data_IF_427012593959
#
_entry.id   IF_427012593959
#
_cell.length_a   1.000
_cell.length_b   1.000
_cell.length_c   1.000
_cell.angle_alpha   90.00
_cell.angle_beta   90.00
_cell.angle_gamma   90.00
#
_symmetry.space_group_name_H-M   'P 1'
#
loop_
_entity.id
_entity.type
_entity.pdbx_description
1 polymer ?
#
# COMPACT_ATOMS: atom_id res chain seq x y z
N UNK A 1 -13.28 -19.93 40.00
CA UNK A 1 -12.09 -20.75 40.29
C UNK A 1 -11.87 -21.18 38.63
N UNK A 2 -12.29 -21.81 37.58
CA UNK A 2 -12.48 -22.24 36.65
C UNK A 2 -11.80 -21.47 35.53
N UNK A 3 -12.80 -19.89 35.91
CA UNK A 3 -12.72 -18.83 35.09
C UNK A 3 -11.28 -17.85 35.20
N UNK A 4 -10.46 -18.04 36.12
CA UNK A 4 -9.32 -17.38 36.85
C UNK A 4 -7.91 -18.03 35.66
N UNK A 5 -8.11 -19.72 35.41
CA UNK A 5 -7.04 -19.72 34.35
C UNK A 5 -6.92 -19.01 33.60
N UNK A 6 -7.91 -18.72 32.64
CA UNK A 6 -7.96 -17.91 31.24
C UNK A 6 -7.53 -16.92 31.27
N UNK A 7 -8.25 -16.19 32.34
CA UNK A 7 -7.85 -14.57 32.26
C UNK A 7 -6.19 -14.66 33.11
N UNK A 8 -5.35 -15.83 34.04
CA UNK A 8 -4.02 -15.32 34.21
C UNK A 8 -3.48 -15.81 32.59
N UNK A 9 -3.53 -16.54 32.10
CA UNK A 9 -2.79 -17.23 30.31
C UNK A 9 -3.38 -15.60 29.94
N UNK A 10 -4.00 -14.77 30.00
CA UNK A 10 -4.62 -13.63 28.86
C UNK A 10 -3.66 -12.71 29.18
N UNK A 11 -3.60 -12.07 30.55
CA UNK A 11 -2.89 -11.09 31.19
C UNK A 11 -1.04 -11.29 30.93
N UNK A 12 -1.14 -12.91 31.28
CA UNK A 12 0.85 -13.08 30.85
C UNK A 12 1.13 -13.38 29.16
N UNK A 13 0.55 -13.74 28.50
CA UNK A 13 0.26 -13.45 26.76
C UNK A 13 -0.08 -12.27 26.09
N UNK A 14 -0.77 -10.87 27.23
CA UNK A 14 -0.59 -10.18 26.90
C UNK A 14 0.65 -9.02 26.94
N UNK A 15 1.53 -9.47 28.49
CA UNK A 15 2.56 -8.82 28.23
C UNK A 15 3.98 -9.35 28.08
N UNK A 16 3.87 -11.10 27.46
CA UNK A 16 4.77 -11.51 26.50
C UNK A 16 4.55 -10.82 24.77
N UNK A 17 3.21 -10.48 24.87
CA UNK A 17 3.42 -10.47 23.30
C UNK A 17 3.41 -8.46 23.22
N UNK A 18 3.50 -8.20 24.26
CA UNK A 18 4.23 -6.41 24.29
C UNK A 18 5.45 -6.65 24.13
N UNK A 19 6.17 -7.75 24.37
CA UNK A 19 7.64 -7.77 24.53
C UNK A 19 8.17 -7.86 22.95
N UNK A 20 7.88 -8.69 22.48
CA UNK A 20 7.31 -9.33 20.95
C UNK A 20 7.29 -8.23 19.97
N UNK A 21 6.12 -7.47 20.27
CA UNK A 21 6.09 -6.13 19.52
C UNK A 21 7.08 -5.06 19.40
N UNK A 22 7.38 -4.63 20.63
CA UNK A 22 8.68 -3.95 21.10
C UNK A 22 9.95 -4.50 20.12
N UNK A 23 10.44 -5.47 20.28
CA UNK A 23 11.62 -6.37 19.60
C UNK A 23 11.29 -5.99 18.36
N UNK A 24 10.10 -6.11 17.52
CA UNK A 24 10.07 -6.21 16.10
C UNK A 24 10.05 -4.85 15.73
N UNK A 25 9.12 -4.45 16.28
CA UNK A 25 8.88 -2.98 15.69
C UNK A 25 10.74 -2.15 15.97
N UNK A 26 12.03 -2.05 16.70
CA UNK A 26 12.84 -2.07 17.10
C UNK A 26 13.71 -2.38 15.77
N UNK A 27 13.49 -3.72 15.24
CA UNK A 27 14.30 -4.36 14.24
C UNK A 27 13.58 -4.13 12.72
N UNK A 28 12.68 -3.42 12.64
CA UNK A 28 12.32 -2.87 11.53
C UNK A 28 12.55 -1.36 11.10
N UNK A 29 12.80 -0.56 12.52
CA UNK A 29 13.44 0.57 12.62
C UNK A 29 14.90 0.65 12.17
N UNK A 30 15.70 -0.54 13.08
CA UNK A 30 16.96 -0.68 12.45
C UNK A 30 17.31 -0.80 11.16
N UNK A 31 15.75 -1.71 10.23
CA UNK A 31 16.68 -2.04 8.77
C UNK A 31 15.93 -0.47 7.97
N UNK A 32 15.16 0.03 8.50
CA UNK A 32 14.37 1.72 7.68
C UNK A 32 14.91 2.73 8.19
N UNK A 33 15.31 3.28 8.81
CA UNK A 33 16.21 4.40 9.43
C UNK A 33 16.83 5.10 8.39
N UNK A 34 17.38 5.01 7.44
CA UNK A 34 18.26 5.72 6.82
C UNK A 34 17.32 6.03 5.38
N UNK A 35 15.97 5.05 5.75
CA UNK A 35 15.47 5.15 4.06
C UNK A 35 14.29 6.74 4.32
N UNK A 36 14.79 7.84 3.77
CA UNK A 36 14.25 9.22 3.45
C UNK A 36 13.72 9.18 1.86
N UNK A 37 12.71 10.44 1.94
CA UNK A 37 12.29 10.66 0.49
C UNK A 37 13.46 11.65 -0.30
N UNK A 38 14.27 11.40 -1.09
CA UNK A 38 15.84 12.54 -1.18
C UNK A 38 15.20 13.14 -2.91
N UNK A 39 14.13 12.78 -3.57
CA UNK A 39 14.18 13.09 -4.82
C UNK A 39 12.30 13.22 -4.92
N UNK A 40 12.01 14.04 -5.88
CA UNK A 40 10.28 14.54 -6.44
C UNK A 40 10.03 12.99 -7.45
N UNK A 41 10.52 12.84 -8.43
CA UNK A 41 10.25 12.31 -9.22
C UNK A 41 11.52 10.93 -9.98
N UNK A 42 11.59 9.76 -9.79
CA UNK A 42 12.63 9.16 -10.15
C UNK A 42 13.17 8.82 -12.03
N UNK A 43 11.52 8.98 -12.27
CA UNK A 43 11.22 8.70 -13.70
C UNK A 43 11.04 7.66 -14.20
N UNK A 44 10.83 6.82 -13.35
CA UNK A 44 10.80 5.00 -13.36
C UNK A 44 9.53 4.74 -14.42
N UNK A 45 9.54 3.86 -15.35
CA UNK A 45 7.96 3.31 -15.97
C UNK A 45 7.62 2.17 -14.89
N UNK A 46 8.52 1.39 -14.36
CA UNK A 46 8.09 0.17 -13.07
C UNK A 46 6.94 0.47 -12.10
N UNK A 47 6.24 -0.51 -11.85
CA UNK A 47 5.27 -0.39 -10.90
C UNK A 47 5.42 -1.39 -10.50
N UNK A 48 3.87 -1.92 -9.61
CA UNK A 48 3.21 -2.95 -9.17
C UNK A 48 1.83 -2.55 -9.74
N UNK A 49 1.10 -3.90 -9.81
CA UNK A 49 0.12 -4.26 -10.05
C UNK A 49 -1.12 -4.30 -8.88
N UNK A 50 -1.67 -3.33 -8.51
CA UNK A 50 -2.65 -3.28 -7.53
C UNK A 50 -4.17 -3.99 -8.61
N UNK A 51 -4.68 -4.88 -7.33
CA UNK A 51 -5.79 -5.15 -7.42
C UNK A 51 -6.64 -5.43 -6.22
N UNK A 52 -8.28 -5.53 -6.22
CA UNK A 52 -8.65 -6.00 -4.75
C UNK A 52 -8.21 -7.74 -4.27
N UNK A 53 -7.81 -7.35 -3.08
CA UNK A 53 -7.65 -8.66 -2.00
C UNK A 53 -9.01 -9.46 -1.96
N UNK A 54 -9.00 -10.52 -2.97
CA UNK A 54 -10.20 -11.58 -2.72
C UNK A 54 -9.90 -12.86 -1.71
N UNK A 55 -10.38 -13.22 -0.57
CA UNK A 55 -10.15 -14.59 -0.11
C UNK A 55 -11.84 -15.12 -0.23
N UNK A 56 -11.53 -16.14 -0.36
CA UNK A 56 -13.27 -17.56 -0.32
C UNK A 56 -14.48 -16.76 -1.15
N UNK A 57 -14.30 -15.79 -2.22
CA UNK A 57 -15.10 -15.03 -2.70
C UNK A 57 -15.46 -14.17 -2.12
N UNK A 58 -15.20 -13.49 -0.74
CA UNK A 58 -15.50 -12.15 -0.39
C UNK A 58 -14.56 -11.39 -0.73
N UNK A 59 -14.29 -9.82 -0.89
CA UNK A 59 -13.73 -8.62 -1.35
C UNK A 59 -13.49 -8.47 0.13
N UNK A 60 -12.03 -8.36 0.68
CA UNK A 60 -11.48 -8.61 2.10
C UNK A 60 -10.81 -6.48 2.03
N UNK A 61 -10.40 -5.99 0.79
CA UNK A 61 -9.84 -4.94 0.55
C UNK A 61 -10.40 -4.35 -0.39
N UNK A 62 -10.73 -3.76 -1.23
CA UNK A 62 -11.83 -3.10 -2.47
C UNK A 62 -9.96 -2.85 -2.94
N UNK A 63 -10.35 -2.01 -4.36
CA UNK A 63 -9.26 -1.58 -4.88
C UNK A 63 -8.87 0.00 -4.75
N UNK A 64 -9.55 0.67 -4.61
CA UNK A 64 -9.44 1.87 -4.12
C UNK A 64 -9.05 2.26 -2.63
N UNK A 65 -9.32 1.31 -1.62
CA UNK A 65 -8.27 1.86 -0.27
C UNK A 65 -6.46 1.05 -0.76
N UNK A 66 -6.64 0.04 -1.97
CA UNK A 66 -5.39 -0.05 -2.40
C UNK A 66 -4.17 1.07 -2.77
N UNK A 67 -5.29 1.46 -3.53
CA UNK A 67 -4.68 2.46 -4.65
C UNK A 67 -4.76 3.90 -4.36
N UNK A 68 -5.25 4.30 -3.02
CA UNK A 68 -5.48 5.57 -2.38
C UNK A 68 -4.20 6.21 -1.96
N UNK A 69 -3.65 7.27 -2.53
CA UNK A 69 -2.73 8.04 -1.72
C UNK A 69 -1.11 7.54 -2.93
N UNK A 70 -1.60 6.99 -4.25
CA UNK A 70 -0.56 6.54 -4.99
C UNK A 70 -0.65 7.12 -5.91
N UNK A 71 0.67 6.73 -6.92
CA UNK A 71 1.23 7.66 -7.74
C UNK A 71 0.64 6.31 -9.44
N UNK A 72 0.27 6.93 -10.47
CA UNK A 72 -0.04 5.86 -11.14
C UNK A 72 1.27 5.53 -12.35
N UNK A 73 1.64 4.15 -12.30
CA UNK A 73 2.95 3.80 -13.13
C UNK A 73 2.73 4.35 -14.79
N UNK A 74 1.42 4.05 -15.57
CA UNK A 74 1.12 4.49 -16.35
C UNK A 74 -0.26 4.66 -16.83
N UNK A 75 -0.46 5.22 -18.56
CA UNK A 75 -1.88 5.89 -18.33
C UNK A 75 -2.93 4.88 -17.99
N UNK A 76 -4.13 5.14 -16.86
CA UNK A 76 -5.02 3.93 -16.53
C UNK A 76 -6.28 4.33 -17.78
N UNK A 77 -6.80 3.54 -18.88
CA UNK A 77 -7.60 3.22 -19.75
C UNK A 77 -9.03 3.38 -19.27
N UNK A 78 -9.94 3.80 -19.70
CA UNK A 78 -11.58 3.46 -19.52
C UNK A 78 -11.51 1.75 -20.09
N UNK A 79 -12.04 0.77 -19.21
CA UNK A 79 -12.45 -0.27 -19.95
C UNK A 79 -13.48 -0.70 -21.17
N UNK A 80 -12.97 -1.27 -21.78
CA UNK A 80 -13.51 -1.41 -23.54
C UNK A 80 -13.54 0.00 -24.70
N UNK A 81 -12.53 1.00 -23.92
CA UNK A 81 -12.13 1.85 -25.11
C UNK A 81 -10.46 2.09 -24.82
N UNK A 82 -10.16 2.84 -25.99
CA UNK A 82 -8.83 3.82 -25.57
C UNK A 82 -8.43 5.12 -24.96
N UNK A 83 -9.72 5.25 -24.58
CA UNK A 83 -9.51 6.81 -23.72
C UNK A 83 -8.88 6.83 -22.03
N UNK A 84 -7.79 7.80 -22.28
CA UNK A 84 -7.18 7.35 -20.68
C UNK A 84 -8.44 8.04 -19.81
N UNK A 85 -8.36 7.34 -19.13
CA UNK A 85 -9.39 7.92 -17.76
C UNK A 85 -8.23 8.77 -16.77
N UNK A 86 -7.12 8.31 -16.20
CA UNK A 86 -6.08 8.53 -15.60
C UNK A 86 -4.88 8.40 -16.12
N UNK A 87 -4.47 9.64 -16.24
CA UNK A 87 -2.95 9.77 -16.86
C UNK A 87 -1.68 9.76 -16.21
N UNK A 88 -0.68 8.69 -16.61
CA UNK A 88 0.46 8.51 -15.99
C UNK A 88 1.20 9.78 -14.83
N UNK A 89 1.81 9.26 -14.01
CA UNK A 89 2.37 10.34 -12.64
C UNK A 89 1.17 11.21 -12.12
N UNK A 90 -0.23 10.54 -11.99
CA UNK A 90 -1.50 11.58 -11.43
C UNK A 90 -0.92 10.89 -9.62
N UNK A 91 -1.37 11.66 -8.42
CA UNK A 91 -1.78 11.57 -7.35
C UNK A 91 -3.39 10.99 -7.46
N UNK A 92 -3.51 9.64 -7.14
CA UNK A 92 -4.58 8.92 -6.66
C UNK A 92 -5.31 9.43 -5.48
N UNK A 93 -6.14 10.59 -5.05
CA UNK A 93 -6.78 11.38 -4.12
C UNK A 93 -8.04 10.65 -4.15
N UNK A 94 -9.40 10.99 -3.90
CA UNK A 94 -10.96 10.87 -3.50
C UNK A 94 -11.16 10.62 -4.74
N UNK A 95 -11.22 11.86 -5.22
CA UNK A 95 -12.28 11.91 -6.61
C UNK A 95 -11.52 10.75 -7.68
N UNK A 96 -10.21 10.66 -7.95
CA UNK A 96 -9.84 9.68 -9.17
C UNK A 96 -10.06 8.48 -8.45
N UNK A 97 -10.42 7.56 -7.21
CA UNK A 97 -10.68 6.24 -6.92
C UNK A 97 -12.04 6.42 -7.13
N UNK A 98 -12.85 7.43 -6.74
CA UNK A 98 -14.02 7.59 -7.08
C UNK A 98 -14.56 6.88 -8.82
N UNK A 99 -13.79 7.61 -9.64
CA UNK A 99 -13.55 7.86 -11.06
C UNK A 99 -13.27 6.10 -11.33
N UNK A 100 -12.38 5.82 -10.57
CA UNK A 100 -12.03 4.59 -11.21
C UNK A 100 -12.88 3.58 -10.22
N UNK A 101 -13.57 3.46 -9.86
CA UNK A 101 -14.56 2.31 -9.31
C UNK A 101 -16.12 2.62 -9.99
N UNK A 102 -16.64 4.35 -10.45
CA UNK A 102 -17.36 4.39 -11.53
C UNK A 102 -17.42 3.34 -12.97
N UNK A 103 -16.04 3.07 -13.57
CA UNK A 103 -15.73 3.24 -14.60
C UNK A 103 -15.35 1.39 -14.56
N UNK A 104 -15.32 0.79 -13.23
CA UNK A 104 -15.29 -0.43 -12.83
C UNK A 104 -13.65 -1.10 -13.31
N UNK A 105 -12.70 -0.10 -12.99
CA UNK A 105 -11.51 -0.46 -13.16
C UNK A 105 -11.24 -1.60 -11.90
N UNK A 106 -10.63 -2.60 -12.75
CA UNK A 106 -10.79 -4.04 -11.81
C UNK A 106 -8.77 -3.97 -11.23
N UNK A 107 -7.97 -3.34 -12.34
CA UNK A 107 -7.01 -3.30 -11.88
C UNK A 107 -5.93 -1.95 -12.05
N UNK A 108 -5.31 -1.59 -11.83
CA UNK A 108 -3.67 -0.41 -11.23
C UNK A 108 -2.31 -0.56 -11.43
N UNK A 109 -1.91 -0.30 -12.18
CA UNK A 109 0.03 -0.06 -12.36
C UNK A 109 -0.24 1.05 -11.25
N UNK A 110 0.80 1.03 -10.05
CA UNK A 110 1.12 2.08 -9.35
C UNK A 110 2.57 2.12 -9.45
N UNK A 111 3.05 3.24 -9.32
CA UNK A 111 4.19 3.56 -8.66
C UNK A 111 4.75 2.59 -7.27
N UNK A 112 5.38 2.27 -7.04
CA UNK A 112 5.87 1.88 -5.49
C UNK A 112 7.48 1.98 -5.26
N UNK A 113 7.83 1.74 -3.65
CA UNK A 113 9.02 2.27 -2.89
C UNK A 113 10.18 1.27 -3.26
N UNK A 114 9.99 0.07 -3.83
CA UNK A 114 10.31 -1.51 -4.01
C UNK A 114 11.06 -1.16 -5.63
N UNK A 115 10.27 -0.77 -6.82
CA UNK A 115 10.56 -0.64 -7.96
C UNK A 115 11.24 1.24 -8.06
N UNK A 116 11.76 1.93 -7.17
CA UNK A 116 12.17 3.58 -7.30
C UNK A 116 13.38 3.07 -7.70
N UNK A 117 13.92 3.68 -8.81
CA UNK A 117 15.11 4.12 -9.15
C UNK A 117 15.93 5.15 -8.48
N UNK A 118 15.14 5.83 -7.54
CA UNK A 118 16.38 6.68 -6.86
C UNK A 118 17.48 5.85 -5.84
N UNK A 119 18.65 6.00 -5.97
CA UNK A 119 20.02 5.97 -5.55
C UNK A 119 19.86 6.41 -3.74
N UNK A 120 20.16 5.60 -2.76
CA UNK A 120 20.35 6.12 -1.54
C UNK A 120 18.99 6.98 -1.16
N UNK A 121 17.77 6.44 -1.43
CA UNK A 121 16.64 7.45 -1.08
C UNK A 121 15.48 6.89 -1.24
N UNK A 122 14.15 7.72 -1.56
CA UNK A 122 13.46 7.29 -2.53
C UNK A 122 12.76 8.46 -2.58
N UNK A 123 11.97 8.76 -4.39
CA UNK A 123 11.41 9.59 -4.93
C UNK A 123 9.93 9.92 -4.11
N UNK A 124 9.25 11.11 -4.47
CA UNK A 124 8.02 11.21 -3.80
C UNK A 124 7.18 10.42 -4.58
N UNK A 125 7.07 10.32 -5.70
CA UNK A 125 6.00 9.73 -6.73
C UNK A 125 6.22 8.24 -6.58
N UNK A 126 7.03 7.81 -6.39
CA UNK A 126 6.99 6.13 -5.98
C UNK A 126 6.62 6.19 -4.66
N UNK A 127 6.62 6.54 -3.40
CA UNK A 127 6.24 6.92 -2.31
C UNK A 127 4.60 7.30 -2.51
N UNK A 128 4.14 8.01 -3.09
CA UNK A 128 2.89 8.55 -2.81
C UNK A 128 2.51 9.82 -2.24
#
# INVERSE_FOLDING_TARGET
>A
FISTHGARKGLADTALKTANSGYLTRRLVDVAQDLVVTEDDCGTLEGITMTPVIEGGDVKEPLRDRVLGRVTAEDVLKPGTADILVPRNTLLHEHWCDLLEENSVDSVKVRSVVSCDTDFGVCAHCYG
#
